data_IF_889378832482
#
_entry.id   IF_889378832482
#
_cell.length_a   1.000
_cell.length_b   1.000
_cell.length_c   1.000
_cell.angle_alpha   90.00
_cell.angle_beta   90.00
_cell.angle_gamma   90.00
#
_symmetry.space_group_name_H-M   'P 1'
#
loop_
_entity.id
_entity.type
_entity.pdbx_description
1 polymer ?
#
# COMPACT_ATOMS: atom_id res chain seq x y z
N UNK A 1 -26.66 5.69 -4.74
CA UNK A 1 -25.17 5.62 -5.61
C UNK A 1 -24.95 7.07 -5.06
N UNK A 2 -23.60 7.07 -4.72
CA UNK A 2 -22.55 8.16 -4.48
C UNK A 2 -23.12 8.99 -5.33
N UNK A 3 -23.41 10.62 -5.24
CA UNK A 3 -23.47 11.54 -6.14
C UNK A 3 -22.78 12.53 -6.20
N UNK A 4 -21.73 12.20 -5.29
CA UNK A 4 -20.12 13.60 -5.51
C UNK A 4 -19.42 12.95 -6.17
N UNK A 5 -18.39 13.83 -5.78
CA UNK A 5 -17.14 13.29 -6.72
C UNK A 5 -16.27 12.37 -6.63
N UNK A 6 -16.26 11.59 -8.01
CA UNK A 6 -15.26 10.32 -7.95
C UNK A 6 -13.69 10.69 -8.19
N UNK A 7 -12.94 9.52 -7.15
CA UNK A 7 -11.76 10.21 -6.77
C UNK A 7 -11.06 8.29 -6.82
N UNK A 8 -10.42 8.60 -8.33
CA UNK A 8 -9.44 7.54 -8.64
C UNK A 8 -8.07 7.21 -8.07
N UNK A 9 -8.00 5.91 -7.25
CA UNK A 9 -7.15 5.80 -6.62
C UNK A 9 -5.97 4.47 -7.67
N UNK A 10 -4.73 4.87 -7.58
CA UNK A 10 -4.00 4.05 -8.57
C UNK A 10 -2.56 3.38 -7.97
N UNK A 11 -2.57 2.32 -8.02
CA UNK A 11 -1.52 1.83 -7.30
C UNK A 11 -1.65 0.75 -6.98
N UNK A 12 -0.61 -0.63 -6.85
CA UNK A 12 -0.47 -2.08 -5.90
C UNK A 12 0.18 -2.91 -6.80
N UNK A 13 0.65 -3.79 -6.65
CA UNK A 13 1.80 -4.64 -6.87
C UNK A 13 2.36 -5.05 -5.15
N UNK A 14 1.70 -4.76 -4.51
CA UNK A 14 2.39 -5.07 -3.01
C UNK A 14 1.37 -4.27 -1.95
N UNK A 15 1.38 -5.12 -0.36
CA UNK A 15 0.21 -4.29 0.61
C UNK A 15 0.45 -2.78 0.85
N UNK A 16 2.15 -2.64 0.58
CA UNK A 16 2.68 -1.16 1.09
C UNK A 16 1.76 -0.07 0.55
N UNK A 17 1.68 -0.07 -0.49
CA UNK A 17 1.11 0.80 -1.67
C UNK A 17 -0.36 0.73 -1.22
N UNK A 18 -1.47 -0.30 -1.50
CA UNK A 18 -2.47 -0.30 -0.96
C UNK A 18 -3.13 0.10 0.24
N UNK A 19 -2.60 0.21 1.29
CA UNK A 19 -3.19 -0.09 2.59
C UNK A 19 -2.93 1.45 2.77
N UNK A 20 -1.97 2.21 2.59
CA UNK A 20 -2.24 3.59 2.46
C UNK A 20 -3.11 4.53 1.77
N UNK A 21 -3.06 4.26 0.98
CA UNK A 21 -4.37 4.46 -0.16
C UNK A 21 -5.77 4.10 0.23
N UNK A 22 -5.65 3.23 0.99
CA UNK A 22 -7.11 2.82 1.74
C UNK A 22 -6.99 3.84 2.64
N UNK A 23 -6.09 4.29 3.56
CA UNK A 23 -6.39 4.70 4.75
C UNK A 23 -7.00 6.12 4.37
N UNK A 24 -6.08 6.88 2.65
CA UNK A 24 -6.65 8.34 2.43
C UNK A 24 -7.98 7.91 2.30
N UNK A 25 -8.74 7.19 1.32
CA UNK A 25 -9.89 6.68 0.50
C UNK A 25 -10.90 6.60 1.88
N UNK A 26 -10.57 6.61 3.20
CA UNK A 26 -11.81 5.89 4.32
C UNK A 26 -11.69 7.75 5.06
N UNK A 27 -10.84 8.10 4.70
CA UNK A 27 -10.32 9.67 5.13
C UNK A 27 -11.08 10.47 4.23
N UNK A 28 -11.33 10.62 3.02
CA UNK A 28 -12.07 11.22 1.84
C UNK A 28 -13.38 10.96 2.45
N UNK A 29 -14.04 9.43 2.31
CA UNK A 29 -15.61 9.23 3.18
C UNK A 29 -16.06 9.98 3.77
N UNK A 30 -15.33 9.64 4.86
CA UNK A 30 -15.22 10.62 6.21
C UNK A 30 -15.52 12.07 6.04
N UNK A 31 -15.23 13.18 5.26
CA UNK A 31 -15.14 14.31 4.70
C UNK A 31 -16.47 14.51 4.34
N UNK A 32 -16.68 13.63 3.08
CA UNK A 32 -17.46 13.69 2.13
C UNK A 32 -18.18 12.57 1.93
N UNK A 33 -19.48 12.04 2.65
CA UNK A 33 -20.62 11.05 2.52
C UNK A 33 -20.65 10.66 0.91
N UNK A 34 -20.75 11.21 0.15
CA UNK A 34 -21.47 11.32 -1.37
C UNK A 34 -20.29 11.03 -2.05
N UNK A 35 -18.99 11.41 -1.93
CA UNK A 35 -17.70 10.85 -3.10
C UNK A 35 -17.66 9.32 -3.00
N UNK A 36 -17.63 9.37 -4.22
CA UNK A 36 -17.51 7.86 -4.96
C UNK A 36 -15.36 7.50 -5.17
N UNK A 37 -15.52 6.02 -4.45
CA UNK A 37 -13.94 5.34 -4.84
C UNK A 37 -13.96 4.65 -5.28
N UNK A 38 -12.84 4.18 -6.34
CA UNK A 38 -12.92 3.34 -7.10
C UNK A 38 -11.12 3.20 -7.21
N UNK A 39 -10.88 2.03 -6.94
CA UNK A 39 -9.23 1.47 -7.08
C UNK A 39 -8.94 0.81 -8.63
N UNK A 40 -8.02 1.37 -8.66
CA UNK A 40 -7.28 0.47 -10.17
C UNK A 40 -5.73 -0.15 -9.49
N UNK A 41 -5.82 -1.55 -9.47
CA UNK A 41 -5.20 -2.35 -8.86
C UNK A 41 -4.58 -3.24 -9.71
N UNK A 42 -2.97 -4.06 -9.10
CA UNK A 42 -2.45 -4.81 -10.36
C UNK A 42 -3.11 -6.30 -10.36
N UNK A 43 -2.94 -7.08 -11.11
CA UNK A 43 -3.39 -8.48 -11.79
C UNK A 43 -3.48 -9.03 -10.40
N UNK A 44 -2.26 -8.95 -9.17
CA UNK A 44 -1.69 -9.91 -8.42
C UNK A 44 -2.43 -10.24 -7.29
N UNK A 45 -2.41 -11.51 -6.74
CA UNK A 45 -3.68 -12.18 -5.74
C UNK A 45 -3.81 -11.28 -4.38
N UNK A 46 -2.76 -11.35 -3.97
CA UNK A 46 -2.31 -10.07 -3.14
C UNK A 46 -3.80 -8.76 -2.89
N UNK A 47 -3.66 -8.03 -3.90
CA UNK A 47 -4.30 -6.82 -4.77
C UNK A 47 -5.66 -6.98 -4.46
N UNK A 48 -6.05 -8.33 -5.14
CA UNK A 48 -7.02 -8.90 -5.22
C UNK A 48 -7.78 -9.40 -3.58
N UNK A 49 -7.12 -9.85 -2.82
CA UNK A 49 -7.30 -10.31 -1.88
C UNK A 49 -7.49 -9.07 -0.66
N UNK A 50 -6.70 -8.29 -0.66
CA UNK A 50 -6.85 -7.14 -0.26
C UNK A 50 -8.26 -5.93 -0.25
N UNK A 51 -7.99 -5.32 -1.47
CA UNK A 51 -9.74 -4.90 -2.19
C UNK A 51 -10.14 -6.12 -1.66
N UNK A 52 -11.12 -6.79 -2.12
CA UNK A 52 -11.91 -7.87 -2.13
C UNK A 52 -12.64 -8.29 0.07
N UNK A 53 -11.61 -7.48 0.57
CA UNK A 53 -12.01 -6.88 2.21
C UNK A 53 -12.27 -5.27 2.00
N UNK A 54 -12.50 -4.89 1.61
CA UNK A 54 -13.11 -3.92 1.43
C UNK A 54 -14.33 -3.32 0.57
N UNK A 55 -15.01 -2.62 1.49
CA UNK A 55 -16.59 -2.06 0.49
C UNK A 55 -15.98 -1.12 -0.58
N UNK A 56 -14.93 -1.23 -1.36
CA UNK A 56 -14.42 -0.16 -2.62
C UNK A 56 -14.84 -0.57 -4.48
N UNK A 57 -14.93 -0.15 -4.93
CA UNK A 57 -15.23 -0.33 -6.37
C UNK A 57 -13.91 -0.78 -6.98
N UNK A 58 -13.15 -1.84 -7.73
CA UNK A 58 -12.21 -1.73 -7.85
C UNK A 58 -12.24 -2.55 -9.67
N UNK A 59 -11.01 -2.40 -10.09
CA UNK A 59 -10.64 -2.87 -11.51
C UNK A 59 -9.43 -2.99 -11.66
N UNK A 60 -9.42 -4.60 -11.99
CA UNK A 60 -7.53 -4.86 -12.06
C UNK A 60 -7.48 -4.15 -13.36
N UNK A 61 -5.62 -3.71 -13.21
CA UNK A 61 -4.81 -3.65 -14.39
C UNK A 61 -4.76 -4.48 -15.11
N UNK A 62 -4.46 -4.55 -16.37
CA UNK A 62 -3.18 -4.97 -17.38
C UNK A 62 -2.05 -4.59 -17.03
N UNK A 63 -1.59 -3.20 -16.68
CA UNK A 63 -0.75 -2.80 -16.62
C UNK A 63 1.06 -4.03 -16.17
N UNK A 64 2.13 -4.11 -16.50
CA UNK A 64 3.26 -4.73 -16.21
C UNK A 64 4.46 -4.16 -15.88
N UNK A 65 5.00 -4.62 -14.98
CA UNK A 65 6.20 -4.01 -14.42
C UNK A 65 7.25 -3.22 -15.84
N UNK A 66 8.01 -2.45 -15.66
CA UNK A 66 9.20 -2.32 -16.80
C UNK A 66 10.27 -3.56 -16.69
N UNK A 67 10.35 -3.83 -18.21
CA UNK A 67 11.13 -4.98 -18.06
C UNK A 67 12.67 -4.47 -18.08
N UNK A 68 13.63 -5.66 -17.53
CA UNK A 68 14.65 -6.04 -17.63
C UNK A 68 15.49 -6.25 -19.12
N UNK A 69 14.55 -7.19 -19.89
CA UNK A 69 15.11 -7.50 -20.60
C UNK A 69 14.26 -6.67 -22.23
N UNK A 70 15.13 -6.91 -23.56
CA UNK A 70 14.65 -6.38 -24.40
C UNK A 70 13.17 -6.84 -25.12
N UNK A 71 13.24 -8.04 -24.69
CA UNK A 71 12.42 -9.70 -25.36
C UNK A 71 11.26 -9.02 -25.23
N UNK A 72 10.74 -8.88 -23.48
CA UNK A 72 9.41 -8.67 -23.24
C UNK A 72 8.73 -7.16 -23.29
N UNK A 73 9.81 -6.64 -23.88
CA UNK A 73 9.50 -4.76 -24.16
C UNK A 73 7.85 -4.55 -24.99
N UNK A 74 7.49 -5.03 -25.74
CA UNK A 74 6.75 -5.43 -27.18
C UNK A 74 5.14 -5.84 -25.92
N UNK A 75 5.45 -6.86 -24.97
CA UNK A 75 4.54 -7.33 -23.61
C UNK A 75 4.23 -6.34 -23.02
N UNK A 76 5.21 -5.12 -22.10
CA UNK A 76 5.07 -4.24 -22.08
C UNK A 76 4.30 -3.16 -22.19
N UNK A 77 4.52 -2.72 -23.57
CA UNK A 77 4.14 -1.70 -24.31
C UNK A 77 2.24 -2.26 -24.94
N UNK A 78 2.40 -2.95 -24.88
CA UNK A 78 1.08 -3.68 -24.85
C UNK A 78 0.11 -3.76 -24.13
N UNK A 79 0.55 -3.93 -22.72
CA UNK A 79 -0.27 -4.03 -21.88
C UNK A 79 -0.26 -2.41 -21.02
N UNK A 80 0.79 -1.36 -21.46
CA UNK A 80 0.61 -0.07 -20.84
C UNK A 80 -0.55 0.36 -21.80
N UNK A 81 -0.48 0.11 -23.00
CA UNK A 81 -1.88 0.71 -23.98
C UNK A 81 -3.02 -0.21 -23.38
N UNK A 82 -3.50 -0.92 -23.03
CA UNK A 82 -4.42 -1.85 -22.62
C UNK A 82 -4.82 -0.99 -21.18
N UNK A 83 -3.63 -0.95 -20.30
CA UNK A 83 -4.06 -0.33 -19.30
C UNK A 83 -4.53 1.45 -19.54
N UNK A 84 -3.62 1.86 -20.67
CA UNK A 84 -4.37 3.67 -20.91
C UNK A 84 -5.85 3.25 -21.02
N UNK A 85 -6.12 2.66 -22.14
CA UNK A 85 -7.47 2.09 -22.56
C UNK A 85 -8.47 1.91 -21.64
N UNK A 86 -8.23 1.53 -20.36
CA UNK A 86 -8.88 0.70 -19.45
C UNK A 86 -9.22 2.50 -18.52
N UNK A 87 -8.35 2.55 -18.11
CA UNK A 87 -7.68 4.41 -16.94
C UNK A 87 -8.31 5.15 -18.06
N UNK A 88 -8.64 5.58 -19.08
CA UNK A 88 -9.24 6.67 -19.91
C UNK A 88 -11.00 6.33 -20.10
N UNK A 89 -11.51 4.75 -19.96
CA UNK A 89 -12.74 4.43 -19.99
C UNK A 89 -13.01 4.96 -18.38
N UNK A 90 -12.56 4.35 -17.35
CA UNK A 90 -12.99 4.49 -16.12
C UNK A 90 -12.97 5.90 -15.58
N UNK A 91 -11.89 6.96 -16.24
CA UNK A 91 -11.84 8.36 -15.85
C UNK A 91 -13.41 8.98 -16.90
N UNK A 92 -13.71 8.48 -17.80
CA UNK A 92 -14.97 8.84 -18.58
C UNK A 92 -16.08 8.32 -17.75
N UNK A 93 -16.36 7.31 -17.40
CA UNK A 93 -17.62 6.77 -17.32
C UNK A 93 -18.24 6.98 -15.93
N UNK A 94 -17.21 7.11 -15.00
CA UNK A 94 -17.43 7.57 -13.71
C UNK A 94 -16.85 8.86 -13.76
N UNK A 95 -16.79 9.91 -14.57
CA UNK A 95 -16.69 11.08 -13.98
C UNK A 95 -15.75 11.15 -13.42
N UNK A 96 -14.54 11.07 -12.90
CA UNK A 96 -13.64 11.37 -12.05
C UNK A 96 -13.12 12.56 -12.47
N UNK A 97 -13.09 12.99 -11.07
CA UNK A 97 -12.51 14.66 -10.30
C UNK A 97 -11.04 14.70 -9.96
N UNK A 98 -10.00 13.42 -9.25
CA UNK A 98 -8.78 13.82 -8.73
C UNK A 98 -8.69 12.17 -9.01
N UNK A 99 -7.46 12.10 -9.16
CA UNK A 99 -6.46 10.61 -9.00
C UNK A 99 -5.51 11.11 -7.98
N UNK A 100 -5.35 9.88 -6.91
CA UNK A 100 -4.45 9.56 -6.33
C UNK A 100 -3.31 8.53 -6.77
N UNK A 101 -2.13 8.53 -7.18
CA UNK A 101 -1.10 7.15 -7.42
C UNK A 101 0.09 7.34 -5.98
N UNK A 102 -0.25 5.86 -5.60
CA UNK A 102 0.37 5.24 -4.36
C UNK A 102 1.87 4.54 -4.73
N UNK A 103 1.73 4.72 -6.58
CA UNK A 103 3.57 4.28 -6.83
C UNK A 103 3.01 2.40 -7.60
N UNK A 104 3.88 2.16 -7.61
CA UNK A 104 3.82 1.30 -8.25
C UNK A 104 3.70 1.10 -10.16
N UNK A 105 3.75 0.01 -10.89
CA UNK A 105 3.76 0.10 -12.26
C UNK A 105 2.49 0.30 -12.80
N UNK A 106 1.19 -0.13 -11.82
CA UNK A 106 -0.33 0.46 -12.20
C UNK A 106 -0.49 1.97 -12.78
N UNK A 107 -0.06 3.08 -11.60
CA UNK A 107 0.16 4.40 -11.67
C UNK A 107 0.26 4.73 -12.43
N UNK A 108 1.41 4.27 -13.55
CA UNK A 108 1.84 5.19 -14.61
C UNK A 108 0.87 5.53 -16.04
N UNK A 109 0.31 4.29 -16.14
CA UNK A 109 -0.72 4.49 -17.24
C UNK A 109 -1.81 5.13 -16.49
N UNK A 110 -2.50 4.96 -15.62
CA UNK A 110 -3.78 6.37 -15.08
C UNK A 110 -3.43 7.95 -15.12
N UNK A 111 -2.14 7.73 -14.23
CA UNK A 111 -1.65 9.19 -14.22
C UNK A 111 -1.58 9.91 -15.67
N UNK A 112 -0.83 9.22 -17.02
CA UNK A 112 -1.26 10.05 -17.91
C UNK A 112 -2.69 10.45 -18.61
N UNK A 113 -3.54 9.47 -18.57
CA UNK A 113 -4.91 9.62 -19.00
C UNK A 113 -5.34 10.20 -18.14
N UNK A 114 -5.39 10.44 -16.91
CA UNK A 114 -6.31 11.45 -16.30
C UNK A 114 -5.66 13.02 -16.48
N UNK A 115 -4.01 13.27 -16.78
CA UNK A 115 -3.69 14.79 -17.00
C UNK A 115 -3.84 14.67 -18.60
N UNK A 116 -4.20 13.66 -19.66
CA UNK A 116 -4.77 14.07 -20.72
C UNK A 116 -6.15 14.93 -20.58
N UNK A 117 -6.92 14.62 -20.10
CA UNK A 117 -8.39 14.65 -19.57
C UNK A 117 -8.27 15.67 -18.34
N UNK A 118 -7.30 16.88 -18.46
CA UNK A 118 -7.29 17.66 -17.21
C UNK A 118 -7.87 17.54 -16.19
N UNK A 119 -7.36 16.03 -15.28
CA UNK A 119 -7.90 15.68 -14.15
C UNK A 119 -7.10 15.49 -13.93
N UNK A 120 -6.87 16.47 -12.25
CA UNK A 120 -5.51 16.55 -11.19
C UNK A 120 -4.97 15.27 -10.32
N UNK A 121 -3.90 15.06 -10.85
CA UNK A 121 -3.36 13.91 -10.42
C UNK A 121 -2.38 14.07 -8.90
N UNK A 122 -2.45 13.29 -8.06
CA UNK A 122 -1.60 13.86 -6.96
C UNK A 122 -0.58 11.98 -6.75
N UNK A 123 0.52 12.35 -6.21
CA UNK A 123 2.00 11.02 -6.09
C UNK A 123 1.72 11.01 -5.05
N UNK A 124 1.45 10.02 -4.26
CA UNK A 124 1.72 9.73 -2.78
C UNK A 124 3.09 8.95 -2.91
N UNK A 125 4.24 9.30 -2.38
CA UNK A 125 5.41 8.17 -2.16
C UNK A 125 5.28 8.00 -1.07
N UNK A 126 5.72 6.78 -0.41
CA UNK A 126 5.55 5.99 0.45
C UNK A 126 7.54 5.40 0.99
N UNK A 127 8.09 5.53 -0.35
CA UNK A 127 9.76 4.96 -0.34
C UNK A 127 10.30 5.94 0.02
N UNK A 128 11.23 5.37 1.09
CA UNK A 128 12.67 6.46 1.08
C UNK A 128 13.37 6.47 -0.02
N UNK A 129 13.67 5.57 -0.65
CA UNK A 129 14.02 5.29 -2.24
C UNK A 129 12.87 5.06 -3.10
N UNK A 130 12.44 5.86 -4.18
CA UNK A 130 11.22 6.22 -5.05
C UNK A 130 11.65 5.09 -5.68
N UNK A 131 10.87 4.17 -6.31
CA UNK A 131 11.19 3.39 -7.55
C UNK A 131 10.66 4.25 -8.89
N UNK A 132 11.05 3.53 -9.93
CA UNK A 132 11.29 4.13 -11.24
C UNK A 132 9.99 5.50 -11.56
N UNK A 133 8.81 4.14 -11.25
CA UNK A 133 7.73 4.77 -11.86
C UNK A 133 6.94 6.26 -11.17
N UNK A 134 7.58 6.06 -9.60
CA UNK A 134 7.40 7.53 -8.71
C UNK A 134 8.28 8.56 -9.22
N UNK A 135 9.42 8.07 -9.64
CA UNK A 135 10.80 9.25 -10.22
C UNK A 135 9.86 9.68 -11.46
N UNK A 136 9.33 9.44 -12.11
CA UNK A 136 8.98 9.47 -13.83
C UNK A 136 7.76 10.22 -13.17
N UNK A 137 6.71 10.46 -12.56
CA UNK A 137 5.33 10.64 -11.93
C UNK A 137 5.94 11.98 -11.27
N UNK A 138 7.01 12.44 -9.96
CA UNK A 138 6.97 13.24 -9.27
C UNK A 138 7.14 14.62 -10.41
N UNK A 139 7.71 14.39 -11.43
CA UNK A 139 7.79 15.28 -12.24
C UNK A 139 6.75 15.69 -13.13
N UNK A 140 5.59 15.36 -12.88
CA UNK A 140 4.63 15.15 -14.14
C UNK A 140 2.68 15.19 -13.53
N UNK A 141 2.90 15.15 -12.00
CA UNK A 141 1.74 15.60 -11.54
C UNK A 141 1.45 16.61 -10.85
N UNK A 142 0.33 16.80 -10.84
CA UNK A 142 0.36 18.01 -9.89
C UNK A 142 0.55 18.56 -8.67
N UNK A 143 0.69 17.49 -7.98
CA UNK A 143 0.70 17.76 -6.26
C UNK A 143 1.52 16.36 -6.12
N UNK A 144 2.96 16.14 -5.27
CA UNK A 144 3.63 15.77 -4.60
C UNK A 144 3.45 15.56 -3.24
N UNK A 145 3.09 14.16 -2.52
CA UNK A 145 3.36 13.88 -1.17
C UNK A 145 4.63 12.70 -1.03
N UNK A 146 5.19 13.37 0.05
CA UNK A 146 6.18 12.07 0.28
C UNK A 146 6.15 11.96 2.01
N UNK A 147 6.46 10.56 2.21
CA UNK A 147 6.79 10.06 4.23
C UNK A 147 8.08 10.25 4.18
N UNK A 148 9.30 10.34 3.65
CA UNK A 148 10.38 10.18 3.53
C UNK A 148 10.94 11.62 2.61
N UNK A 149 11.24 12.18 3.51
CA UNK A 149 12.25 13.67 2.72
C UNK A 149 12.90 13.03 1.06
N UNK A 150 12.37 13.91 0.15
CA UNK A 150 13.03 13.64 -0.75
C UNK A 150 14.04 14.70 -1.57
N UNK A 151 15.38 14.87 -1.55
CA UNK A 151 16.35 16.02 -1.71
C UNK A 151 15.88 16.65 -3.40
N UNK A 152 15.36 15.80 -3.95
CA UNK A 152 15.55 16.53 -5.78
C UNK A 152 13.98 17.08 -6.19
N UNK A 153 12.95 16.63 -4.81
CA UNK A 153 11.63 16.65 -5.57
C UNK A 153 11.03 18.37 -4.42
N UNK A 154 11.79 19.28 -5.08
CA UNK A 154 11.23 20.55 -3.90
C UNK A 154 10.11 20.90 -4.09
N UNK A 155 9.26 20.76 -4.88
CA UNK A 155 7.76 20.56 -5.01
C UNK A 155 7.13 19.23 -4.05
N UNK A 156 7.77 18.95 -3.01
CA UNK A 156 7.01 17.94 -2.58
C UNK A 156 6.68 18.11 -1.22
N UNK A 157 5.82 18.04 -1.00
CA UNK A 157 5.21 18.15 0.71
C UNK A 157 5.46 16.92 1.42
N UNK A 158 6.01 17.16 2.38
CA UNK A 158 6.37 16.02 3.25
C UNK A 158 5.19 15.61 4.45
N UNK A 159 4.61 14.73 4.43
CA UNK A 159 4.11 14.26 5.34
C UNK A 159 4.21 12.88 6.04
N UNK A 160 2.98 12.99 7.21
CA UNK A 160 3.28 11.25 7.60
C UNK A 160 2.70 10.43 6.96
N UNK A 161 3.00 9.14 7.56
CA UNK A 161 2.41 7.41 6.52
C UNK A 161 0.95 7.75 6.74
N UNK A 162 -0.04 7.65 5.79
CA UNK A 162 -1.62 7.36 5.85
C UNK A 162 -1.68 6.53 6.69
N UNK A 163 -2.08 6.52 7.90
CA UNK A 163 -2.47 4.83 9.19
C UNK A 163 -4.05 4.83 8.73
N UNK A 164 -4.16 3.24 8.58
CA UNK A 164 -5.50 2.94 8.41
C UNK A 164 -6.21 3.17 9.68
N UNK A 165 -7.64 3.39 9.82
CA UNK A 165 -8.23 3.59 11.46
C UNK A 165 -8.24 2.26 12.11
N UNK A 166 -8.29 0.91 11.26
CA UNK A 166 -7.64 -0.13 12.17
C UNK A 166 -6.46 -0.50 12.69
N UNK A 167 -5.40 0.69 12.48
CA UNK A 167 -3.96 0.56 12.39
C UNK A 167 -3.55 1.30 13.46
N UNK A 168 -4.88 2.03 13.77
CA UNK A 168 -4.88 3.06 14.83
C UNK A 168 -5.10 2.32 16.21
N UNK A 169 -4.40 1.99 17.21
CA UNK A 169 -4.59 1.43 18.83
C UNK A 169 -5.09 2.09 19.44
N UNK A 170 -6.12 1.63 20.47
CA UNK A 170 -6.56 2.33 21.56
C UNK A 170 -5.29 2.48 22.79
N UNK A 171 -5.43 4.00 23.43
CA UNK A 171 -4.10 4.19 24.17
C UNK A 171 -3.30 3.62 25.20
N UNK A 172 -4.58 2.38 25.43
CA UNK A 172 -4.42 1.72 26.30
C UNK A 172 -3.26 0.35 25.85
N UNK A 173 -2.07 0.23 26.45
CA UNK A 173 -1.42 -0.38 25.76
C UNK A 173 -1.51 -1.79 26.82
N UNK A 174 -1.84 -1.65 28.01
CA UNK A 174 -2.21 -2.85 29.05
C UNK A 174 -3.78 -3.39 28.14
N UNK A 175 -4.75 -3.07 27.81
CA UNK A 175 -6.02 -3.62 27.11
C UNK A 175 -5.48 -3.97 26.05
N UNK A 176 -4.66 -3.64 25.22
CA UNK A 176 -4.16 -3.83 24.40
C UNK A 176 -3.38 -5.45 24.14
N UNK A 177 -2.92 -5.85 25.27
CA UNK A 177 -2.20 -6.97 25.51
C UNK A 177 -3.49 -7.97 25.92
N UNK A 178 -3.93 -7.81 26.58
CA UNK A 178 -5.70 -8.44 26.99
C UNK A 178 -6.46 -8.65 25.95
N UNK A 179 -6.46 -8.07 25.18
CA UNK A 179 -7.20 -8.13 23.55
C UNK A 179 -6.54 -9.24 23.42
N UNK A 180 -5.02 -9.39 22.97
CA UNK A 180 -4.03 -10.62 22.17
C UNK A 180 -4.19 -11.50 23.28
N UNK A 181 -4.69 -11.96 24.55
CA UNK A 181 -4.41 -12.96 24.91
C UNK A 181 -3.01 -12.73 26.26
N UNK A 182 -2.59 -11.68 25.61
CA UNK A 182 -0.96 -11.50 26.64
C UNK A 182 -1.30 -10.63 28.09
N UNK A 183 -0.39 -11.16 28.92
CA UNK A 183 -0.09 -10.32 30.52
C UNK A 183 0.16 -8.58 30.23
N UNK A 184 -1.19 -8.11 30.98
CA UNK A 184 -1.01 -6.60 30.73
C UNK A 184 0.22 -6.06 31.19
N UNK A 185 1.10 -6.99 32.29
CA UNK A 185 2.00 -6.01 33.11
C UNK A 185 3.53 -6.74 32.93
N UNK A 186 3.48 -7.66 31.86
CA UNK A 186 4.85 -8.24 31.34
C UNK A 186 5.26 -7.47 30.06
N UNK A 187 6.61 -7.29 30.12
CA UNK A 187 7.36 -6.70 28.96
C UNK A 187 6.94 -7.45 27.32
N UNK A 188 6.38 -6.95 26.48
CA UNK A 188 5.80 -7.98 25.09
C UNK A 188 7.18 -7.93 24.17
N UNK A 189 7.63 -8.59 23.35
CA UNK A 189 8.36 -8.52 22.30
C UNK A 189 7.25 -9.03 21.01
N UNK A 190 7.07 -7.85 20.09
CA UNK A 190 6.33 -8.37 18.86
C UNK A 190 7.53 -8.67 17.63
N UNK A 191 7.62 -10.11 17.23
CA UNK A 191 8.04 -10.08 16.22
C UNK A 191 7.30 -9.95 14.70
N UNK A 192 7.86 -9.50 13.85
CA UNK A 192 7.17 -9.61 12.70
C UNK A 192 7.58 -9.47 11.26
N UNK A 193 7.70 -10.74 10.57
CA UNK A 193 8.37 -10.89 9.34
C UNK A 193 7.98 -9.92 8.20
N UNK A 194 6.89 -9.13 8.05
CA UNK A 194 6.33 -8.57 6.96
C UNK A 194 5.35 -9.35 6.32
N UNK A 195 4.71 -8.98 5.08
CA UNK A 195 3.85 -9.17 4.23
C UNK A 195 3.86 -11.03 3.95
N UNK A 196 5.55 -10.98 3.95
CA UNK A 196 5.94 -12.21 2.61
C UNK A 196 6.34 -13.51 3.76
N UNK A 197 5.95 -13.19 5.14
CA UNK A 197 7.07 -14.26 6.22
C UNK A 197 8.62 -13.80 6.01
N UNK A 198 9.32 -13.63 6.68
CA UNK A 198 10.91 -13.88 6.95
C UNK A 198 11.19 -14.68 7.45
N UNK A 199 11.54 -15.67 6.82
CA UNK A 199 11.84 -17.16 7.44
C UNK A 199 13.31 -16.67 7.88
N UNK A 200 14.48 -16.30 7.80
CA UNK A 200 16.00 -16.00 8.66
C UNK A 200 15.17 -15.48 9.95
N UNK A 201 14.18 -14.30 10.01
CA UNK A 201 14.10 -13.88 11.49
C UNK A 201 13.21 -15.17 12.18
N UNK A 202 12.07 -16.03 11.28
CA UNK A 202 11.45 -16.92 12.42
C UNK A 202 12.74 -17.98 12.87
N UNK A 203 13.46 -18.28 11.76
CA UNK A 203 15.10 -19.71 12.22
C UNK A 203 15.35 -18.73 13.76
N UNK A 204 15.57 -17.24 13.57
CA UNK A 204 16.63 -16.83 14.71
C UNK A 204 16.16 -16.82 15.88
N UNK A 205 14.73 -16.54 15.69
CA UNK A 205 13.62 -16.92 16.90
C UNK A 205 13.90 -18.18 17.57
N UNK A 206 13.43 -19.21 16.89
CA UNK A 206 13.40 -20.54 17.36
C UNK A 206 14.69 -20.94 17.95
N UNK A 207 16.29 -20.32 17.65
CA UNK A 207 17.20 -20.62 18.08
C UNK A 207 17.73 -20.06 19.41
N UNK A 208 16.96 -18.46 19.04
CA UNK A 208 17.50 -17.86 20.82
C UNK A 208 16.24 -18.35 21.34
N UNK A 209 15.43 -19.25 21.26
CA UNK A 209 14.45 -19.42 22.31
C UNK A 209 15.35 -20.67 23.32
N UNK A 210 16.21 -21.50 22.33
CA UNK A 210 16.62 -22.72 22.74
C UNK A 210 18.18 -22.26 23.13
N UNK A 211 18.88 -20.95 23.03
CA UNK A 211 20.00 -20.87 23.17
C UNK A 211 19.98 -20.80 25.01
N UNK A 212 20.92 -21.44 25.12
CA UNK A 212 21.37 -21.26 26.65
C UNK A 212 21.53 -19.62 27.63
N UNK A 213 22.59 -19.22 26.39
CA UNK A 213 22.57 -18.17 26.51
C UNK A 213 21.69 -16.52 26.97
N UNK A 214 20.68 -16.94 26.07
CA UNK A 214 19.46 -16.22 25.74
C UNK A 214 18.41 -16.34 26.85
N UNK A 215 18.15 -17.72 27.10
CA UNK A 215 17.19 -18.22 28.14
C UNK A 215 16.27 -17.41 29.30
N UNK A 216 17.58 -17.18 29.63
CA UNK A 216 17.36 -16.17 31.11
C UNK A 216 16.60 -14.36 30.45
N UNK A 217 17.08 -14.18 29.54
CA UNK A 217 16.67 -12.90 28.66
C UNK A 217 14.91 -12.88 28.32
N UNK A 218 15.14 -14.38 27.54
CA UNK A 218 13.24 -14.39 26.97
C UNK A 218 12.76 -14.92 28.02
N UNK A 219 12.88 -15.47 29.24
CA UNK A 219 11.81 -15.73 30.23
C UNK A 219 11.12 -14.65 30.23
N UNK A 220 12.15 -13.23 30.55
CA UNK A 220 11.85 -11.82 31.15
C UNK A 220 10.40 -11.45 30.31
N UNK A 221 10.66 -11.59 29.01
CA UNK A 221 9.47 -11.09 27.83
C UNK A 221 8.25 -12.24 27.33
N UNK A 222 7.24 -11.59 27.15
CA UNK A 222 6.18 -12.71 26.29
C UNK A 222 6.51 -12.00 25.03
N UNK A 223 6.29 -13.31 23.95
CA UNK A 223 6.73 -13.27 22.76
C UNK A 223 5.62 -13.36 21.90
N UNK A 224 5.48 -12.25 20.88
CA UNK A 224 3.85 -12.67 19.90
C UNK A 224 5.09 -12.90 18.94
N UNK A 225 4.60 -13.53 17.97
CA UNK A 225 5.43 -14.08 16.56
C UNK A 225 4.49 -14.17 16.02
N UNK A 226 4.45 -12.84 14.71
CA UNK A 226 4.05 -13.25 13.47
C UNK A 226 4.82 -13.62 12.51
N UNK A 227 5.13 -15.03 12.22
CA UNK A 227 5.62 -16.42 11.46
C UNK A 227 4.99 -16.26 10.17
N UNK A 228 3.61 -15.83 9.60
CA UNK A 228 2.99 -15.92 8.41
C UNK A 228 2.39 -17.53 8.18
N UNK A 229 1.91 -17.79 7.07
CA UNK A 229 0.88 -18.68 7.06
C UNK A 229 2.21 -19.77 6.69
N UNK A 230 2.48 -19.77 5.92
CA UNK A 230 4.33 -20.82 5.20
C UNK A 230 4.29 -21.44 6.47
N UNK A 231 4.39 -20.75 7.46
CA UNK A 231 5.24 -21.54 8.83
C UNK A 231 4.92 -21.69 10.27
N UNK A 232 3.43 -21.29 10.33
CA UNK A 232 2.52 -20.81 11.36
C UNK A 232 2.28 -22.44 12.07
N UNK A 233 2.83 -23.32 11.12
CA UNK A 233 2.84 -25.31 12.22
C UNK A 233 4.24 -25.29 12.62
N UNK A 234 4.94 -24.26 12.08
CA UNK A 234 6.64 -25.16 12.63
C UNK A 234 6.70 -24.34 13.92
#
# INVERSE_FOLDING_TARGET
MPTGPTILFAGGGSGGHIFPSIAVAQRVSELDSQAAIHFVVSNRSIDATIMSQHQYEWSPSPARPLPRTPLKVLGFYNAWKKARKQAGKIILDEQVKAVLCAGGFVSGAVAVEARKKRIPVILLNLDATPGIANRWLSKRVDHVYTVYKQEDWHHAEHIGLPLRRQAISPDDKAQARVDMGLDPTRRTLLVVGGSLSAKSINEMMLEMVHLASTQQVMRQWQILHISGNEDAQR
#
